data_IF_994425139171
#
_entry.id   IF_994425139171
#
_cell.length_a   1.000
_cell.length_b   1.000
_cell.length_c   1.000
_cell.angle_alpha   90.00
_cell.angle_beta   90.00
_cell.angle_gamma   90.00
#
_symmetry.space_group_name_H-M   'P 1'
#
loop_
_entity.id
_entity.type
_entity.pdbx_description
1 polymer ?
#
# COMPACT_ATOMS: atom_id res chain seq x y z
N UNK A 1 -39.74 90.25 0.91
CA UNK A 1 -38.69 89.87 1.53
C UNK A 1 -39.23 88.26 1.51
N UNK A 2 -38.33 87.56 2.06
CA UNK A 2 -37.35 86.20 1.26
C UNK A 2 -38.32 85.24 2.66
N UNK A 3 -38.92 83.96 2.61
CA UNK A 3 -38.97 83.10 3.82
C UNK A 3 -38.56 82.47 4.56
N UNK A 4 -37.98 82.35 6.00
CA UNK A 4 -37.49 82.04 6.61
C UNK A 4 -36.88 80.25 6.30
N UNK A 5 -35.49 80.55 7.03
CA UNK A 5 -34.70 79.27 6.31
C UNK A 5 -35.12 77.94 7.40
N UNK A 6 -35.46 76.91 6.65
CA UNK A 6 -35.91 75.72 7.76
C UNK A 6 -34.34 75.29 8.56
N UNK A 7 -34.32 74.73 9.40
CA UNK A 7 -33.46 74.59 10.04
C UNK A 7 -33.59 73.01 9.89
N UNK A 8 -32.44 71.81 9.69
CA UNK A 8 -32.21 70.79 9.21
C UNK A 8 -32.78 69.86 10.60
N UNK A 9 -33.54 68.72 10.40
CA UNK A 9 -33.77 68.03 11.45
C UNK A 9 -32.67 66.78 11.65
N UNK A 10 -32.15 67.26 13.20
CA UNK A 10 -31.12 66.35 13.96
C UNK A 10 -30.94 64.97 13.21
N UNK A 11 -31.43 63.89 13.23
CA UNK A 11 -32.09 62.82 13.01
C UNK A 11 -31.20 62.02 11.82
N UNK A 12 -30.72 62.84 11.16
CA UNK A 12 -29.80 62.10 9.99
C UNK A 12 -28.26 61.85 10.28
N UNK A 13 -27.93 62.53 11.47
CA UNK A 13 -26.09 62.23 11.12
C UNK A 13 -26.12 61.10 12.37
N UNK A 14 -25.97 59.56 12.13
CA UNK A 14 -26.00 58.53 12.92
C UNK A 14 -25.59 57.68 11.50
N UNK A 15 -24.62 57.68 10.71
CA UNK A 15 -24.36 56.82 9.77
C UNK A 15 -22.81 57.41 8.73
N UNK A 16 -22.11 57.86 9.42
CA UNK A 16 -20.70 58.25 8.54
C UNK A 16 -19.80 58.84 9.84
N UNK A 17 -18.86 57.88 10.66
CA UNK A 17 -18.00 57.81 11.25
C UNK A 17 -17.20 56.18 11.54
N UNK A 18 -16.06 56.16 10.80
CA UNK A 18 -15.13 54.51 11.36
C UNK A 18 -15.72 53.64 9.95
N UNK A 19 -14.11 53.70 9.13
CA UNK A 19 -13.50 53.63 9.08
C UNK A 19 -12.29 54.19 7.75
N UNK A 20 -11.71 54.66 7.63
CA UNK A 20 -10.71 54.89 6.29
C UNK A 20 -9.41 53.92 7.00
N UNK A 21 -9.32 53.01 6.07
CA UNK A 21 -8.08 52.80 6.35
C UNK A 21 -8.18 50.85 5.34
N UNK A 22 -6.87 51.11 4.66
CA UNK A 22 -6.72 49.49 3.68
C UNK A 22 -7.45 49.78 2.02
N UNK A 23 -6.93 50.44 1.21
CA UNK A 23 -6.58 50.36 0.24
C UNK A 23 -4.94 49.67 0.34
N UNK A 24 -4.54 48.74 -0.50
CA UNK A 24 -3.40 47.88 -0.45
C UNK A 24 -3.57 46.42 0.26
N UNK A 25 -4.02 45.69 -0.69
CA UNK A 25 -3.64 44.31 -0.21
C UNK A 25 -4.63 43.45 -1.00
N UNK A 26 -4.64 43.61 -2.48
CA UNK A 26 -5.28 42.63 -3.05
C UNK A 26 -4.16 42.55 -4.77
N UNK A 27 -3.70 42.08 -4.32
CA UNK A 27 -2.53 41.79 -4.96
C UNK A 27 -2.18 40.16 -4.43
N UNK A 28 -2.82 39.19 -4.92
CA UNK A 28 -2.29 38.01 -4.81
C UNK A 28 -3.98 37.05 -4.52
N UNK A 29 -4.55 37.30 -4.97
CA UNK A 29 -5.76 36.35 -5.13
C UNK A 29 -6.13 35.59 -6.42
N UNK A 30 -5.24 35.38 -7.28
CA UNK A 30 -5.46 34.76 -8.44
C UNK A 30 -4.27 33.22 -8.27
N UNK A 31 -5.00 31.86 -8.51
CA UNK A 31 -4.17 31.11 -9.34
C UNK A 31 -3.01 30.22 -7.59
N UNK A 32 -4.29 29.90 -6.82
CA UNK A 32 -4.02 28.84 -5.99
C UNK A 32 -4.76 27.28 -6.66
N UNK A 33 -3.47 26.88 -7.94
CA UNK A 33 -3.43 25.44 -8.50
C UNK A 33 -3.77 24.63 -7.75
N UNK A 34 -4.38 24.12 -6.94
CA UNK A 34 -4.35 22.92 -6.35
C UNK A 34 -3.65 22.18 -6.94
N UNK A 35 -2.59 21.57 -7.26
CA UNK A 35 -1.77 20.55 -7.46
C UNK A 35 -1.94 19.77 -6.37
N UNK A 36 -2.61 19.39 -7.10
CA UNK A 36 -2.76 17.35 -6.65
C UNK A 36 -1.60 16.81 -6.54
N UNK A 37 -0.72 17.38 -5.81
CA UNK A 37 0.66 16.67 -5.92
C UNK A 37 0.35 15.56 -5.57
N UNK A 38 0.48 14.14 -6.85
CA UNK A 38 0.98 13.27 -6.93
C UNK A 38 2.29 12.54 -5.80
N UNK A 39 2.16 12.25 -4.74
CA UNK A 39 3.16 12.03 -4.26
C UNK A 39 3.82 11.12 -4.34
N UNK A 40 5.17 11.22 -4.92
CA UNK A 40 5.75 9.65 -5.58
C UNK A 40 5.59 8.59 -4.73
N UNK A 41 5.17 7.84 -5.71
CA UNK A 41 5.08 6.16 -5.09
C UNK A 41 5.99 5.46 -4.41
N UNK A 42 6.46 4.93 -3.14
CA UNK A 42 7.39 4.48 -2.83
C UNK A 42 8.11 3.62 -3.66
N UNK A 43 9.50 3.90 -3.97
CA UNK A 43 10.11 3.05 -4.56
C UNK A 43 10.24 1.71 -4.05
N UNK A 44 10.35 0.64 -4.97
CA UNK A 44 10.63 -0.61 -4.35
C UNK A 44 11.97 -1.24 -3.43
N UNK A 45 12.23 -1.71 -2.36
CA UNK A 45 13.29 -1.30 -1.95
C UNK A 45 13.80 -3.38 -1.71
N UNK A 46 15.00 -3.51 -1.25
CA UNK A 46 15.41 -5.02 -0.71
C UNK A 46 14.94 -5.00 0.79
N UNK A 47 13.92 -6.30 1.07
CA UNK A 47 14.17 -6.32 2.25
C UNK A 47 15.77 -6.53 2.85
N UNK A 48 15.55 -6.41 4.47
CA UNK A 48 16.85 -6.47 5.13
C UNK A 48 17.39 -7.88 5.34
N UNK A 49 18.63 -7.75 5.46
CA UNK A 49 18.55 -9.65 5.78
C UNK A 49 17.77 -9.83 7.22
N UNK A 50 17.58 -11.29 6.97
CA UNK A 50 16.29 -12.08 8.01
C UNK A 50 17.65 -12.08 9.22
N UNK A 51 16.60 -11.96 10.08
CA UNK A 51 17.13 -12.44 11.17
C UNK A 51 16.84 -13.65 11.81
N UNK A 52 18.21 -14.53 12.06
CA UNK A 52 18.19 -16.08 12.28
C UNK A 52 18.67 -16.69 10.87
N UNK A 53 18.18 -18.27 11.28
CA UNK A 53 18.55 -19.29 10.42
C UNK A 53 17.61 -20.18 9.94
N UNK A 54 17.55 -20.46 8.39
CA UNK A 54 16.48 -21.53 7.81
C UNK A 54 16.81 -22.52 8.28
N UNK A 55 15.63 -23.39 8.71
CA UNK A 55 16.33 -24.96 8.78
C UNK A 55 15.18 -26.07 8.16
N UNK A 56 16.22 -27.02 7.97
CA UNK A 56 15.35 -27.96 6.87
C UNK A 56 15.52 -29.09 8.03
N UNK A 57 13.67 -29.83 8.84
CA UNK A 57 13.79 -30.50 9.65
C UNK A 57 12.94 -31.85 9.16
N UNK A 58 13.86 -32.64 9.27
CA UNK A 58 13.13 -34.39 8.60
C UNK A 58 11.95 -34.58 9.26
N UNK A 59 11.13 -35.01 8.52
CA UNK A 59 9.76 -35.63 9.59
C UNK A 59 9.85 -37.00 9.77
N UNK A 60 9.32 -37.79 10.25
CA UNK A 60 9.05 -39.29 10.20
C UNK A 60 8.51 -40.44 9.24
N UNK A 61 7.34 -39.34 8.77
CA UNK A 61 7.04 -40.10 7.39
C UNK A 61 8.02 -39.88 5.93
N UNK A 62 9.21 -39.28 6.38
CA UNK A 62 10.30 -39.12 5.36
C UNK A 62 10.00 -37.89 4.37
N UNK A 63 8.95 -36.92 4.85
CA UNK A 63 8.54 -35.63 4.20
C UNK A 63 10.22 -34.41 4.90
N UNK A 64 9.98 -33.18 4.57
CA UNK A 64 10.68 -32.52 4.92
C UNK A 64 10.00 -31.15 5.31
N UNK A 65 10.36 -30.64 6.71
CA UNK A 65 10.08 -29.57 7.13
C UNK A 65 10.80 -28.33 6.83
N UNK A 66 10.98 -27.48 5.88
CA UNK A 66 11.55 -26.01 5.95
C UNK A 66 10.85 -24.94 6.71
N UNK A 67 11.86 -24.73 7.64
CA UNK A 67 11.11 -23.27 8.55
C UNK A 67 11.92 -22.09 8.09
N UNK A 68 11.37 -21.68 6.94
CA UNK A 68 12.09 -19.98 6.16
C UNK A 68 12.16 -19.19 7.57
N UNK A 69 12.99 -18.21 7.34
CA UNK A 69 13.16 -17.08 8.20
C UNK A 69 13.26 -16.11 7.08
N UNK A 70 12.44 -15.00 7.03
CA UNK A 70 12.37 -13.61 6.17
C UNK A 70 12.61 -12.22 7.08
N UNK A 71 13.12 -11.57 6.60
CA UNK A 71 13.46 -9.78 7.64
C UNK A 71 12.12 -9.57 7.70
N UNK A 72 11.93 -8.57 8.70
CA UNK A 72 10.22 -8.04 9.13
C UNK A 72 10.12 -6.74 8.14
N UNK A 73 9.15 -6.78 7.44
CA UNK A 73 8.71 -5.93 6.44
C UNK A 73 8.33 -4.34 7.75
N UNK A 74 8.33 -3.19 6.97
CA UNK A 74 7.64 -2.13 7.17
C UNK A 74 6.17 -2.40 6.86
N UNK A 75 4.62 -1.83 7.42
CA UNK A 75 3.76 -1.48 6.90
C UNK A 75 3.74 -0.76 5.66
N UNK A 76 2.77 -1.02 4.47
CA UNK A 76 2.72 0.52 3.54
C UNK A 76 3.71 0.64 2.89
N UNK A 77 4.81 -0.27 2.90
CA UNK A 77 6.61 0.31 2.64
C UNK A 77 6.61 -1.27 1.21
N UNK A 78 6.70 -0.66 -0.20
CA UNK A 78 7.15 -1.81 -1.60
C UNK A 78 8.75 -2.41 -1.06
N UNK A 79 8.78 -4.06 -1.43
CA UNK A 79 9.63 -4.50 -1.39
C UNK A 79 9.50 -5.78 -2.73
N UNK A 80 11.41 -5.44 -2.95
CA UNK A 80 11.37 -6.61 -4.03
C UNK A 80 11.18 -7.86 -3.58
N UNK A 81 10.59 -8.67 -4.26
CA UNK A 81 9.98 -10.22 -3.66
C UNK A 81 9.98 -11.04 -4.37
N UNK A 82 11.23 -12.13 -4.63
CA UNK A 82 11.03 -13.28 -5.66
C UNK A 82 10.08 -14.48 -4.63
N UNK A 83 9.22 -14.61 -5.35
CA UNK A 83 7.62 -15.75 -4.98
C UNK A 83 8.10 -17.38 -5.78
N UNK A 84 8.48 -18.37 -5.03
CA UNK A 84 8.56 -19.71 -5.36
C UNK A 84 7.46 -20.15 -6.10
N UNK A 85 7.25 -20.70 -7.38
CA UNK A 85 5.96 -20.55 -8.51
C UNK A 85 6.04 -22.61 -8.78
N UNK A 86 6.95 -22.66 -8.56
CA UNK A 86 7.00 -24.26 -8.93
C UNK A 86 6.02 -25.21 -9.25
N UNK A 87 5.32 -25.12 -8.01
CA UNK A 87 4.36 -26.05 -7.77
C UNK A 87 2.95 -25.07 -7.43
N UNK A 88 2.94 -24.56 -8.14
CA UNK A 88 2.32 -23.58 -7.93
C UNK A 88 1.98 -22.15 -6.74
N UNK A 89 1.17 -21.75 -7.06
CA UNK A 89 1.22 -20.56 -5.37
C UNK A 89 0.61 -21.37 -3.81
N UNK A 90 1.33 -21.56 -2.90
CA UNK A 90 1.35 -22.20 -1.77
C UNK A 90 1.47 -21.10 -0.74
N UNK A 91 1.53 -21.17 0.49
CA UNK A 91 2.01 -20.07 1.57
C UNK A 91 3.20 -20.18 1.81
N UNK A 92 4.02 -21.21 1.61
CA UNK A 92 5.02 -21.44 1.76
C UNK A 92 6.22 -20.37 0.22
N UNK A 93 5.07 -20.04 -0.65
CA UNK A 93 5.78 -19.37 -1.84
C UNK A 93 5.80 -17.56 -1.16
N UNK A 94 5.07 -17.51 -0.32
CA UNK A 94 5.06 -16.27 -0.16
C UNK A 94 5.38 -16.04 2.05
N UNK A 95 7.04 -16.87 2.19
CA UNK A 95 7.24 -15.97 3.63
C UNK A 95 7.84 -14.31 3.48
N UNK A 96 6.33 -13.52 3.90
CA UNK A 96 7.11 -12.50 3.50
C UNK A 96 7.22 -11.72 5.40
N UNK A 97 8.04 -11.31 5.67
CA UNK A 97 8.11 -10.50 7.06
C UNK A 97 8.27 -11.46 8.30
N UNK A 98 8.68 -12.94 7.76
CA UNK A 98 8.71 -14.21 8.82
C UNK A 98 6.86 -14.56 8.76
N UNK A 99 6.28 -14.29 8.10
CA UNK A 99 4.88 -14.82 8.06
C UNK A 99 4.42 -15.38 6.76
N UNK A 100 3.97 -16.62 7.17
CA UNK A 100 2.90 -17.43 5.57
C UNK A 100 1.96 -16.47 5.04
N UNK A 101 1.83 -16.47 3.70
CA UNK A 101 0.80 -15.66 3.60
C UNK A 101 0.23 -16.29 2.36
N UNK A 102 -1.15 -16.99 2.38
CA UNK A 102 -2.09 -17.45 0.88
C UNK A 102 -2.98 -16.40 0.49
N UNK A 103 -3.04 -16.90 -0.96
CA UNK A 103 -3.68 -16.35 -2.18
C UNK A 103 -5.24 -16.28 -1.13
N UNK A 104 -5.91 -14.65 -1.31
CA UNK A 104 -6.47 -14.66 -0.72
C UNK A 104 -8.49 -15.18 -0.81
N UNK A 105 -8.72 -15.69 -2.77
CA UNK A 105 -9.37 -16.25 -3.47
C UNK A 105 -8.59 -17.67 -3.20
N UNK A 106 -7.61 -18.23 -2.06
CA UNK A 106 -7.69 -19.58 -2.11
C UNK A 106 -6.97 -19.95 -3.90
N UNK A 107 -5.59 -21.24 -3.57
CA UNK A 107 -5.01 -21.49 -4.32
C UNK A 107 -5.89 -22.53 -5.75
N UNK A 108 -7.32 -22.94 -5.15
CA UNK A 108 -8.24 -23.53 -6.67
C UNK A 108 -8.27 -22.12 -7.46
N UNK A 109 -8.24 -20.79 -7.12
CA UNK A 109 -8.49 -19.74 -8.06
C UNK A 109 -7.31 -19.27 -9.55
N UNK A 110 -6.21 -20.32 -8.41
CA UNK A 110 -5.20 -20.50 -9.35
C UNK A 110 -4.31 -22.04 -10.08
N UNK A 111 -5.40 -22.78 -9.37
CA UNK A 111 -4.68 -24.40 -9.53
C UNK A 111 -5.41 -25.11 -10.93
N UNK A 112 -6.05 -23.99 -11.97
CA UNK A 112 -6.41 -24.61 -13.24
C UNK A 112 -5.49 -24.73 -14.34
N UNK A 113 -4.49 -24.46 -13.61
CA UNK A 113 -2.79 -24.77 -14.60
C UNK A 113 -1.82 -26.02 -14.02
N UNK A 114 -2.31 -26.63 -13.22
CA UNK A 114 -1.48 -27.45 -12.67
C UNK A 114 -0.39 -27.15 -11.77
N UNK A 115 0.49 -27.88 -11.62
CA UNK A 115 1.95 -27.58 -10.61
C UNK A 115 2.65 -26.49 -11.66
N UNK A 116 2.23 -25.82 -12.72
CA UNK A 116 3.07 -24.62 -13.22
C UNK A 116 2.11 -23.37 -12.58
N UNK A 117 2.79 -22.02 -12.95
CA UNK A 117 2.12 -20.86 -12.22
C UNK A 117 0.90 -20.42 -13.82
N UNK A 118 0.30 -19.43 -13.21
CA UNK A 118 0.05 -18.87 -14.30
C UNK A 118 0.32 -18.20 -15.79
N UNK A 119 0.12 -18.24 -16.48
CA UNK A 119 0.50 -17.98 -18.03
C UNK A 119 1.05 -16.11 -17.39
N UNK A 120 1.91 -15.94 -17.88
CA UNK A 120 2.38 -14.29 -17.57
C UNK A 120 3.78 -14.05 -16.21
N UNK A 121 4.01 -15.64 -15.40
CA UNK A 121 4.32 -15.42 -14.20
C UNK A 121 5.56 -16.51 -14.49
N UNK A 122 6.99 -16.38 -13.99
CA UNK A 122 7.91 -17.11 -14.27
C UNK A 122 8.05 -18.33 -13.50
N UNK A 123 8.67 -19.18 -14.10
CA UNK A 123 8.85 -20.83 -13.11
C UNK A 123 10.61 -20.74 -13.45
N UNK A 124 11.15 -21.33 -12.10
CA UNK A 124 10.85 -22.16 -10.82
C UNK A 124 10.26 -20.59 -9.70
N UNK A 125 10.54 -19.42 -10.43
CA UNK A 125 10.88 -18.18 -9.39
C UNK A 125 9.80 -17.24 -10.60
N UNK A 126 9.20 -16.15 -9.74
CA UNK A 126 8.88 -14.69 -10.30
C UNK A 126 8.84 -13.61 -9.40
N UNK A 127 9.88 -12.73 -9.98
CA UNK A 127 10.38 -11.11 -8.97
C UNK A 127 8.65 -10.82 -9.29
N UNK A 128 9.05 -10.10 -8.20
CA UNK A 128 7.93 -9.10 -7.93
C UNK A 128 7.93 -7.86 -7.07
N UNK A 129 6.81 -7.24 -6.51
CA UNK A 129 6.88 -6.33 -5.42
C UNK A 129 5.76 -6.81 -4.48
N UNK A 130 5.79 -7.17 -3.47
CA UNK A 130 4.96 -7.20 -2.29
C UNK A 130 4.64 -6.07 -1.14
N UNK A 131 3.91 -5.52 -0.57
CA UNK A 131 3.56 -4.48 0.12
C UNK A 131 2.20 -5.14 1.30
N UNK A 132 3.00 -4.64 2.63
CA UNK A 132 1.51 -5.22 3.39
C UNK A 132 0.51 -4.32 3.42
N UNK A 133 -0.24 -4.10 2.99
CA UNK A 133 -1.95 -3.26 2.84
C UNK A 133 -2.76 -3.54 4.17
N UNK A 134 -2.60 -4.26 5.32
CA UNK A 134 -3.15 -4.16 6.16
C UNK A 134 -2.02 -5.12 7.41
N UNK A 135 -2.60 -5.51 8.51
CA UNK A 135 -2.25 -6.56 9.55
C UNK A 135 -1.81 -7.73 9.05
N UNK A 136 -3.07 -8.14 8.23
CA UNK A 136 -3.28 -9.70 7.83
C UNK A 136 -3.46 -9.72 6.55
N UNK A 137 -3.76 -8.53 5.91
CA UNK A 137 -3.71 -8.87 4.21
C UNK A 137 -2.03 -8.39 3.97
N UNK A 138 -1.42 -8.46 2.44
CA UNK A 138 -0.90 -8.12 1.92
C UNK A 138 -0.80 -7.78 0.31
N UNK A 139 -0.36 -7.60 -0.82
CA UNK A 139 -0.72 -7.55 -2.24
C UNK A 139 0.53 -7.62 -2.75
N UNK A 140 0.84 -8.89 -3.38
CA UNK A 140 1.98 -8.98 -4.48
C UNK A 140 1.80 -8.97 -5.64
N UNK A 141 2.78 -8.38 -6.28
CA UNK A 141 2.35 -7.69 -8.46
C UNK A 141 3.92 -8.42 -8.78
N UNK A 142 3.27 -9.08 -9.99
CA UNK A 142 4.54 -9.58 -10.79
C UNK A 142 5.18 -8.59 -11.40
N UNK A 143 6.11 -8.71 -11.74
CA UNK A 143 7.35 -7.78 -12.93
C UNK A 143 5.92 -7.57 -14.19
N UNK A 144 5.27 -8.61 -14.08
CA UNK A 144 4.14 -8.54 -16.27
C UNK A 144 2.98 -7.71 -15.08
N UNK A 145 3.07 -7.21 -14.38
CA UNK A 145 1.98 -6.90 -13.58
C UNK A 145 0.58 -7.17 -12.95
N UNK A 146 0.80 -9.09 -12.82
CA UNK A 146 -0.07 -9.88 -12.17
C UNK A 146 -0.15 -9.55 -11.04
N UNK A 147 -1.19 -9.26 -10.29
CA UNK A 147 -1.40 -8.79 -8.71
C UNK A 147 -2.07 -9.48 -8.55
N UNK A 148 -1.92 -10.24 -7.06
CA UNK A 148 -2.38 -11.08 -6.36
C UNK A 148 -2.57 -10.69 -4.82
N UNK A 149 -3.68 -10.85 -4.32
CA UNK A 149 -4.21 -10.28 -3.05
C UNK A 149 -3.76 -11.39 -1.94
N UNK A 150 -2.99 -11.31 -0.78
CA UNK A 150 -2.58 -12.04 0.16
C UNK A 150 -3.13 -12.04 1.78
N UNK A 151 -3.84 -12.88 2.07
CA UNK A 151 -4.14 -13.09 3.68
C UNK A 151 -3.14 -13.41 4.34
N UNK A 152 -2.56 -13.34 5.48
CA UNK A 152 -1.96 -14.13 6.40
C UNK A 152 -2.43 -15.38 6.73
N UNK A 153 -1.46 -16.70 6.43
CA UNK A 153 -2.18 -17.96 6.55
C UNK A 153 -1.55 -18.52 8.57
N UNK A 154 -2.09 -19.22 8.50
CA UNK A 154 -1.61 -20.39 9.56
C UNK A 154 -0.60 -20.59 9.86
N UNK A 155 0.49 -20.27 11.19
CA UNK A 155 2.13 -20.03 11.32
C UNK A 155 2.60 -21.97 11.82
N UNK A 156 1.71 -22.60 11.55
CA UNK A 156 2.33 -24.02 11.58
C UNK A 156 2.28 -24.44 9.99
N UNK A 157 3.90 -24.57 9.89
CA UNK A 157 4.95 -25.43 9.05
C UNK A 157 3.69 -26.03 8.11
N UNK A 158 4.31 -25.51 6.43
CA UNK A 158 4.37 -26.36 5.55
C UNK A 158 5.02 -27.25 5.07
N UNK A 159 4.78 -28.35 4.34
CA UNK A 159 5.15 -29.19 3.95
C UNK A 159 5.49 -29.08 2.71
N UNK A 160 6.63 -28.82 2.01
CA UNK A 160 7.24 -29.09 0.51
C UNK A 160 6.81 -30.35 0.07
N UNK A 161 5.06 -30.20 -1.07
CA UNK A 161 4.94 -31.35 -1.17
C UNK A 161 5.09 -30.50 -2.95
N UNK A 162 5.44 -31.32 -4.00
CA UNK A 162 5.29 -31.27 -5.17
C UNK A 162 5.25 -32.51 -5.55
N UNK A 163 3.81 -33.06 -5.42
CA UNK A 163 2.89 -34.01 -5.93
C UNK A 163 3.91 -34.08 -7.48
#
# INVERSE_FOLDING_TARGET
>A
MPPPRDRPDPWTRRRAALTVRSLVATVLLTFGLATCGTLPSPTPTNLASPLGEARTIPQPDGSIRIEAVSARALPDQPYLFPVFTHCGFTANAFDFDGSFWSIADGPAAFAVQGGNPPKGIDNPEDLGVIVAVGPDQATWTSRQGIRLELIRGPSDVQVFGCD
#
